data_IF_678868570293
#
_entry.id   IF_678868570293
#
_cell.length_a   1.000
_cell.length_b   1.000
_cell.length_c   1.000
_cell.angle_alpha   90.00
_cell.angle_beta   90.00
_cell.angle_gamma   90.00
#
_symmetry.space_group_name_H-M   'P 1'
#
loop_
_entity.id
_entity.type
_entity.pdbx_description
1 polymer ?
#
# COMPACT_ATOMS: atom_id res chain seq x y z
N UNK A 1 16.92 14.46 41.65
CA UNK A 1 16.08 13.97 40.17
C UNK A 1 17.30 13.54 39.05
N UNK A 2 17.08 12.09 38.58
CA UNK A 2 18.25 12.26 37.73
C UNK A 2 16.98 12.57 36.20
N UNK A 3 18.37 13.97 35.33
CA UNK A 3 18.06 14.42 34.64
C UNK A 3 18.16 13.97 33.28
N UNK A 4 17.03 14.14 32.04
CA UNK A 4 17.26 13.07 30.60
C UNK A 4 18.50 13.10 30.12
N UNK A 5 19.57 14.77 30.26
CA UNK A 5 21.05 14.18 30.05
C UNK A 5 21.57 13.27 30.74
N UNK A 6 21.36 13.41 31.70
CA UNK A 6 22.08 12.34 33.09
C UNK A 6 21.85 10.65 32.19
N UNK A 7 20.40 10.51 32.32
CA UNK A 7 20.03 9.63 31.64
C UNK A 7 20.67 8.72 29.86
N UNK A 8 20.79 9.43 29.91
CA UNK A 8 21.08 9.89 27.95
C UNK A 8 22.81 8.98 28.37
N UNK A 9 23.30 9.90 29.03
CA UNK A 9 24.82 9.95 29.32
C UNK A 9 25.15 8.31 29.68
N UNK A 10 24.31 7.64 30.87
CA UNK A 10 24.45 6.51 31.41
C UNK A 10 23.96 6.21 30.21
N UNK A 11 23.32 5.48 29.42
CA UNK A 11 22.80 4.87 28.22
C UNK A 11 24.09 4.43 27.33
N UNK A 12 24.74 5.83 26.82
CA UNK A 12 25.68 6.00 26.08
C UNK A 12 26.85 5.15 26.46
N UNK A 13 27.18 5.12 28.01
CA UNK A 13 28.59 4.42 28.31
C UNK A 13 27.99 3.24 28.59
N UNK A 14 27.11 2.98 28.37
CA UNK A 14 26.95 1.22 28.47
C UNK A 14 27.34 0.61 27.19
N UNK A 15 27.65 -0.70 27.34
CA UNK A 15 28.30 -1.46 26.05
C UNK A 15 26.57 -2.12 25.63
N UNK A 16 27.38 -2.84 24.25
CA UNK A 16 25.77 -3.35 23.35
C UNK A 16 25.04 -4.28 24.31
N UNK A 17 25.86 -5.29 24.79
CA UNK A 17 24.90 -5.86 25.45
C UNK A 17 24.21 -5.12 26.69
N UNK A 18 24.98 -4.27 27.67
CA UNK A 18 24.15 -3.69 28.68
C UNK A 18 23.11 -3.12 27.75
N UNK A 19 22.75 -2.55 27.23
CA UNK A 19 21.49 -1.45 26.65
C UNK A 19 21.02 -2.53 25.51
N UNK A 20 20.82 -3.38 24.94
CA UNK A 20 20.20 -4.76 25.30
C UNK A 20 19.43 -5.59 25.95
N UNK A 21 20.36 -5.51 27.31
CA UNK A 21 19.28 -6.17 28.53
C UNK A 21 18.70 -5.12 28.97
N UNK A 22 19.11 -3.83 29.29
CA UNK A 22 18.27 -2.75 29.59
C UNK A 22 16.87 -2.49 28.39
N UNK A 23 17.20 -2.70 27.64
CA UNK A 23 16.06 -2.67 26.25
C UNK A 23 15.00 -3.45 26.95
N UNK A 24 15.48 -4.77 26.82
CA UNK A 24 14.57 -6.01 27.66
C UNK A 24 13.80 -5.46 28.98
N UNK A 25 14.87 -5.31 29.86
CA UNK A 25 13.86 -4.66 31.49
C UNK A 25 12.75 -3.85 31.02
N UNK A 26 12.95 -2.68 30.20
CA UNK A 26 12.25 -1.27 29.90
C UNK A 26 11.15 -2.21 29.28
N UNK A 27 10.78 -3.04 28.17
CA UNK A 27 9.75 -3.57 27.31
C UNK A 27 9.11 -4.63 28.20
N UNK A 28 9.64 -4.97 29.25
CA UNK A 28 8.11 -5.62 30.28
C UNK A 28 7.63 -4.79 30.82
N UNK A 29 7.64 -3.47 30.94
CA UNK A 29 6.54 -2.48 31.84
C UNK A 29 6.42 -1.66 30.62
N UNK A 30 6.77 -1.20 29.65
CA UNK A 30 6.28 -0.37 28.45
C UNK A 30 6.00 -1.17 27.13
N UNK A 31 4.96 -1.95 27.05
CA UNK A 31 4.39 -2.07 25.72
C UNK A 31 4.46 -0.74 24.99
N UNK A 32 4.48 -0.79 23.99
CA UNK A 32 4.78 0.02 22.37
C UNK A 32 3.71 0.37 21.58
N UNK A 33 3.14 -0.85 21.65
CA UNK A 33 1.47 -0.51 20.92
C UNK A 33 0.74 -1.43 22.08
N UNK A 34 -0.61 -0.66 21.40
CA UNK A 34 -1.74 -0.95 22.47
C UNK A 34 -2.71 -2.70 22.25
N UNK A 35 -2.21 -3.14 20.99
CA UNK A 35 -2.08 -4.06 20.27
C UNK A 35 -1.81 -5.52 21.35
N UNK A 36 -0.35 -5.22 22.41
CA UNK A 36 0.45 -5.86 22.92
C UNK A 36 -0.60 -6.17 24.26
N UNK A 37 -1.05 -5.52 24.86
CA UNK A 37 -1.94 -5.56 26.38
C UNK A 37 -3.11 -6.29 25.75
N UNK A 38 -4.01 -5.97 24.39
CA UNK A 38 -4.58 -6.53 23.74
C UNK A 38 -4.78 -8.15 23.77
N UNK A 39 -3.82 -8.50 23.18
CA UNK A 39 -3.52 -10.27 23.01
C UNK A 39 -2.56 -10.68 24.02
N UNK A 40 -2.75 -10.24 24.72
CA UNK A 40 -1.53 -10.47 25.85
C UNK A 40 -0.26 -11.45 25.80
N UNK A 41 0.21 -10.38 24.25
CA UNK A 41 1.49 -10.98 23.90
C UNK A 41 2.77 -10.17 23.59
N UNK A 42 4.12 -9.63 23.36
CA UNK A 42 4.93 -9.14 22.99
C UNK A 42 4.88 -8.48 21.26
N UNK A 43 5.25 -7.24 21.01
CA UNK A 43 5.53 -7.32 19.61
C UNK A 43 6.16 -7.95 18.86
N UNK A 44 7.57 -7.95 19.28
CA UNK A 44 8.33 -9.01 19.18
C UNK A 44 8.33 -10.57 18.75
N UNK A 45 7.19 -11.06 19.45
CA UNK A 45 6.74 -11.93 19.57
C UNK A 45 5.75 -12.59 18.39
N UNK A 46 4.89 -11.00 17.63
CA UNK A 46 3.88 -11.29 16.78
C UNK A 46 4.78 -10.71 15.61
N UNK A 47 5.83 -9.97 15.73
CA UNK A 47 7.04 -10.53 14.52
C UNK A 47 7.80 -11.30 13.97
N UNK A 48 7.96 -12.39 14.82
CA UNK A 48 8.61 -13.45 15.24
C UNK A 48 7.08 -14.48 14.48
N UNK A 49 6.18 -14.63 14.80
CA UNK A 49 5.00 -15.37 13.99
C UNK A 49 4.84 -14.73 12.80
N UNK A 50 4.55 -13.88 12.69
CA UNK A 50 4.73 -13.24 11.23
C UNK A 50 5.58 -13.79 10.53
N UNK A 51 7.06 -13.74 10.84
CA UNK A 51 8.01 -14.77 10.18
C UNK A 51 8.23 -15.54 10.06
N UNK A 52 7.85 -16.93 10.38
CA UNK A 52 7.63 -17.98 10.52
C UNK A 52 6.11 -18.40 9.55
N UNK A 53 5.82 -17.37 9.12
CA UNK A 53 4.34 -17.49 8.43
C UNK A 53 4.23 -17.83 7.28
N UNK A 54 3.50 -18.70 6.70
CA UNK A 54 2.88 -19.01 4.93
C UNK A 54 3.12 -17.62 3.83
N UNK A 55 3.60 -17.65 2.99
CA UNK A 55 3.76 -16.58 2.14
C UNK A 55 2.15 -16.14 2.10
N UNK A 56 1.01 -16.29 1.96
CA UNK A 56 -0.05 -15.66 1.90
C UNK A 56 -0.52 -14.61 3.23
N UNK A 57 0.16 -15.32 4.03
CA UNK A 57 0.06 -14.24 5.49
C UNK A 57 0.88 -13.36 5.52
N UNK A 58 2.28 -13.30 5.24
CA UNK A 58 3.41 -12.42 4.95
C UNK A 58 2.59 -11.29 3.57
N UNK A 59 1.57 -12.20 2.49
CA UNK A 59 1.27 -11.09 1.32
C UNK A 59 0.20 -10.35 1.91
N UNK A 60 -0.49 -10.71 3.31
CA UNK A 60 -1.99 -10.28 3.50
C UNK A 60 -1.48 -9.02 4.64
N UNK A 61 -0.18 -9.48 5.36
CA UNK A 61 0.20 -8.41 6.27
C UNK A 61 0.98 -7.17 5.43
N UNK A 62 1.66 -7.62 4.17
CA UNK A 62 2.18 -6.64 3.23
C UNK A 62 0.91 -5.49 2.81
N UNK A 63 -0.24 -5.91 2.20
CA UNK A 63 -0.97 -5.48 1.94
C UNK A 63 -1.57 -4.56 3.10
N UNK A 64 -1.58 -4.74 4.71
CA UNK A 64 -1.81 -3.88 5.38
C UNK A 64 -1.44 -2.96 5.23
N UNK A 65 0.50 -3.09 5.67
CA UNK A 65 1.40 -2.24 5.47
C UNK A 65 0.92 -1.47 4.45
N UNK A 66 0.83 -1.38 3.56
CA UNK A 66 0.85 -0.85 2.05
C UNK A 66 -0.67 0.01 2.21
N UNK A 67 -1.17 -0.35 2.64
CA UNK A 67 -3.13 0.68 3.10
C UNK A 67 -2.27 1.65 4.13
N UNK A 68 -1.96 1.42 5.07
CA UNK A 68 -1.49 2.29 6.41
C UNK A 68 -0.41 3.02 5.89
N UNK A 69 0.85 2.68 5.11
CA UNK A 69 1.51 3.80 4.46
C UNK A 69 1.02 4.41 3.41
N UNK A 70 -0.44 4.11 2.73
CA UNK A 70 -0.99 4.83 1.83
C UNK A 70 -1.75 6.10 2.01
N UNK A 71 -2.36 5.86 3.50
CA UNK A 71 -2.80 6.74 4.20
C UNK A 71 -2.13 7.95 5.02
N UNK A 72 -0.71 7.49 5.62
CA UNK A 72 0.18 8.08 6.52
C UNK A 72 1.03 8.98 5.18
N UNK A 73 1.74 8.16 4.51
CA UNK A 73 2.46 9.07 3.52
C UNK A 73 1.66 9.65 2.46
N UNK A 74 0.62 9.32 1.89
CA UNK A 74 0.12 9.98 0.44
C UNK A 74 -1.25 10.33 0.97
N UNK A 75 -2.27 9.99 1.32
CA UNK A 75 -3.37 10.77 2.35
C UNK A 75 -3.27 11.75 3.48
N UNK A 76 -2.69 11.26 4.26
CA UNK A 76 -2.85 12.57 5.91
C UNK A 76 -1.97 14.49 5.04
N UNK A 77 -0.70 13.65 4.29
CA UNK A 77 -0.35 15.22 4.06
C UNK A 77 -0.99 16.16 2.55
N UNK A 78 -2.26 15.77 2.40
CA UNK A 78 -2.92 16.17 1.02
C UNK A 78 -4.20 17.18 1.95
N UNK A 79 -4.24 17.08 3.41
CA UNK A 79 -4.87 18.81 4.47
C UNK A 79 -4.52 19.15 4.58
N UNK A 80 -3.58 20.02 3.99
CA UNK A 80 -2.20 21.00 3.31
C UNK A 80 -3.14 21.57 2.34
N UNK A 81 -3.23 20.66 1.49
CA UNK A 81 -3.65 21.18 0.04
C UNK A 81 -5.24 21.30 0.37
N UNK A 82 -5.88 21.20 1.46
CA UNK A 82 -7.30 21.43 1.23
C UNK A 82 -8.34 20.35 1.44
N UNK A 83 -7.60 19.40 1.10
CA UNK A 83 -8.31 17.11 0.78
C UNK A 83 -8.34 16.62 1.89
N UNK A 84 -9.35 16.50 2.71
CA UNK A 84 -9.64 15.85 3.81
C UNK A 84 -10.40 14.48 3.44
N UNK A 85 -9.04 13.45 4.81
CA UNK A 85 -9.91 12.04 4.34
C UNK A 85 -11.21 11.69 4.83
N UNK A 86 -11.74 10.78 3.97
CA UNK A 86 -12.79 10.24 4.47
C UNK A 86 -12.99 9.25 5.04
N UNK A 87 -13.62 8.82 6.66
CA UNK A 87 -13.49 7.44 6.54
C UNK A 87 -14.44 6.96 5.81
N UNK A 88 -13.65 5.29 5.38
CA UNK A 88 -14.89 4.26 4.83
C UNK A 88 -15.65 3.93 5.47
N UNK A 89 -16.90 3.08 5.26
CA UNK A 89 -17.35 2.43 6.00
C UNK A 89 -18.03 0.78 5.14
N UNK A 90 -17.49 -0.53 5.23
CA UNK A 90 -17.89 -1.60 4.32
C UNK A 90 -16.68 -1.71 3.19
N UNK A 91 -17.38 -2.43 2.12
CA UNK A 91 -16.39 -3.17 1.85
C UNK A 91 -16.60 -2.46 0.02
N UNK A 92 -15.20 -1.84 0.26
CA UNK A 92 -15.65 -0.77 -1.02
C UNK A 92 -14.85 -1.24 -1.89
N UNK A 93 -14.78 -0.58 -2.90
CA UNK A 93 -13.68 -1.23 -4.28
C UNK A 93 -12.56 0.17 -4.40
N UNK A 94 -12.24 0.38 -3.20
CA UNK A 94 -11.16 1.37 -3.47
C UNK A 94 -11.06 1.75 -1.71
N UNK A 95 -9.46 2.14 -1.57
CA UNK A 95 -9.10 2.01 -0.09
C UNK A 95 -8.89 3.36 0.53
N UNK A 96 -9.20 4.66 -0.13
CA UNK A 96 -9.16 6.06 0.40
C UNK A 96 -10.21 6.87 -0.75
N UNK A 97 -10.81 7.73 0.19
CA UNK A 97 -11.83 8.34 -0.10
C UNK A 97 -11.28 10.11 0.00
N UNK A 98 -11.01 10.73 -1.09
CA UNK A 98 -10.95 12.17 -0.39
C UNK A 98 -11.77 13.42 -0.81
N UNK A 99 -11.48 14.59 0.02
CA UNK A 99 -12.81 15.54 -0.53
C UNK A 99 -11.86 16.94 -0.15
N UNK A 100 -12.06 17.48 -1.44
CA UNK A 100 -11.90 18.64 -0.89
C UNK A 100 -12.90 19.64 -0.73
N UNK A 101 -12.19 21.16 -0.20
CA UNK A 101 -13.39 21.93 0.07
C UNK A 101 -14.39 22.90 -1.07
N UNK A 102 -13.85 22.21 -1.71
CA UNK A 102 -15.33 22.77 -3.08
C UNK A 102 -16.36 22.09 -3.11
N UNK A 103 -16.01 20.51 -2.23
CA UNK A 103 -16.96 19.49 -2.35
C UNK A 103 -16.58 18.11 -3.35
N UNK A 104 -15.41 18.44 -4.43
CA UNK A 104 -15.18 17.25 -4.84
C UNK A 104 -15.08 16.38 -4.16
N UNK A 105 -14.96 14.98 -4.21
CA UNK A 105 -15.04 13.43 -4.20
C UNK A 105 -13.76 12.83 -4.81
N UNK A 106 -12.93 12.08 -4.29
CA UNK A 106 -11.89 11.67 -5.31
C UNK A 106 -11.87 9.95 -4.62
N UNK A 107 -12.20 9.47 -5.29
CA UNK A 107 -11.80 7.47 -5.11
C UNK A 107 -10.28 6.82 -5.09
N UNK A 108 -9.96 6.70 -4.63
CA UNK A 108 -8.44 5.91 -4.62
C UNK A 108 -8.22 4.54 -4.21
N UNK A 109 -7.96 3.62 -5.63
CA UNK A 109 -7.65 1.99 -4.66
C UNK A 109 -5.95 2.07 -4.95
N UNK A 110 -5.41 1.77 -3.73
CA UNK A 110 -3.97 1.41 -3.92
C UNK A 110 -4.00 0.05 -4.14
N UNK A 111 -2.74 -0.59 -4.80
CA UNK A 111 -2.16 -1.96 -5.18
C UNK A 111 -1.06 -1.76 -4.70
N UNK A 112 -0.08 -2.94 -4.67
CA UNK A 112 0.91 -3.18 -4.45
C UNK A 112 1.59 -3.30 -5.84
N UNK A 113 3.01 -3.31 -6.26
CA UNK A 113 4.01 -3.71 -7.06
C UNK A 113 3.36 -5.15 -7.04
N UNK A 114 3.37 -5.85 -8.22
CA UNK A 114 3.10 -7.57 -7.96
C UNK A 114 4.57 -7.90 -8.04
N UNK A 115 4.97 -9.06 -6.90
CA UNK A 115 6.21 -10.28 -6.78
C UNK A 115 5.45 -11.26 -7.50
N UNK A 116 6.53 -12.10 -8.09
CA UNK A 116 6.88 -13.47 -8.01
C UNK A 116 7.60 -14.25 -7.83
N UNK A 117 7.79 -15.31 -7.35
CA UNK A 117 8.79 -15.79 -6.07
C UNK A 117 9.71 -14.82 -5.23
N UNK A 118 8.73 -13.62 -4.75
CA UNK A 118 9.69 -12.90 -3.61
C UNK A 118 11.08 -12.03 -4.77
N UNK A 119 10.36 -12.09 -6.44
CA UNK A 119 11.10 -10.80 -6.99
C UNK A 119 10.10 -9.80 -7.36
N UNK A 120 10.37 -8.83 -7.71
CA UNK A 120 9.34 -7.28 -8.61
C UNK A 120 9.26 -8.42 -10.21
N UNK A 121 7.82 -8.11 -10.50
CA UNK A 121 7.46 -8.66 -11.57
C UNK A 121 7.98 -7.69 -12.19
N UNK A 122 8.20 -7.85 -13.69
CA UNK A 122 8.42 -6.93 -14.58
C UNK A 122 7.31 -7.58 -16.08
N UNK A 123 6.91 -6.30 -16.99
CA UNK A 123 6.33 -6.57 -18.23
C UNK A 123 7.74 -7.14 -18.88
N UNK A 124 7.68 -8.39 -19.06
CA UNK A 124 8.40 -8.79 -20.26
C UNK A 124 7.70 -9.09 -21.80
N UNK A 125 8.45 -9.39 -22.44
CA UNK A 125 7.99 -10.41 -23.89
C UNK A 125 7.17 -11.14 -23.81
N UNK A 126 6.72 -11.88 -22.94
CA UNK A 126 5.59 -12.93 -22.93
C UNK A 126 4.44 -12.04 -22.86
N UNK A 127 4.60 -11.32 -21.40
CA UNK A 127 3.22 -9.93 -21.52
C UNK A 127 3.28 -9.11 -22.14
N UNK A 128 4.22 -8.99 -22.82
CA UNK A 128 4.14 -8.00 -24.46
C UNK A 128 3.46 -8.49 -25.20
N UNK A 129 2.88 -9.37 -25.23
CA UNK A 129 1.77 -9.83 -26.14
C UNK A 129 0.47 -9.19 -25.68
N UNK A 130 0.37 -9.27 -24.63
CA UNK A 130 -0.54 -8.15 -23.67
C UNK A 130 -0.18 -6.82 -23.95
N UNK A 131 0.92 -6.34 -23.80
CA UNK A 131 1.61 -4.94 -23.02
C UNK A 131 2.58 -4.61 -24.42
N UNK A 132 1.84 -5.21 -25.22
CA UNK A 132 3.15 -4.64 -26.41
C UNK A 132 3.56 -3.07 -26.27
N UNK A 133 4.90 -2.74 -25.83
CA UNK A 133 5.74 -1.65 -26.10
C UNK A 133 5.69 -0.64 -24.87
N UNK A 134 5.98 -1.87 -23.72
CA UNK A 134 6.02 -1.38 -22.23
C UNK A 134 7.26 -2.51 -21.53
N UNK A 135 8.75 -2.30 -22.55
CA UNK A 135 9.82 -3.23 -22.22
C UNK A 135 10.27 -2.55 -20.34
N UNK A 136 10.84 -3.69 -19.46
CA UNK A 136 11.50 -2.81 -18.15
C UNK A 136 9.93 -2.11 -17.32
N UNK A 137 9.23 -1.94 -17.85
CA UNK A 137 7.70 -1.43 -16.96
C UNK A 137 7.26 -2.59 -15.64
N UNK A 138 6.95 -2.18 -14.87
CA UNK A 138 6.75 -3.18 -13.66
C UNK A 138 5.03 -4.09 -13.72
N UNK A 139 4.68 -4.71 -12.98
CA UNK A 139 3.20 -5.05 -13.21
C UNK A 139 2.95 -4.37 -11.34
N UNK A 140 1.55 -4.14 -11.70
CA UNK A 140 0.28 -4.15 -10.74
C UNK A 140 -0.81 -5.42 -10.88
N UNK A 141 -1.20 -5.73 -10.07
CA UNK A 141 -2.25 -6.61 -9.97
C UNK A 141 -3.84 -6.22 -9.46
N UNK A 142 -4.80 -5.66 -10.51
CA UNK A 142 -5.60 -4.60 -10.40
C UNK A 142 -7.01 -5.87 -10.52
N UNK A 143 -6.99 -6.70 -9.46
CA UNK A 143 -8.31 -7.38 -9.04
C UNK A 143 -8.39 -7.20 -7.79
N UNK A 144 -9.41 -7.82 -7.00
CA UNK A 144 -10.10 -7.80 -5.39
C UNK A 144 -9.49 -9.23 -5.14
N UNK A 145 -9.51 -9.37 -3.73
CA UNK A 145 -8.96 -10.80 -3.45
C UNK A 145 -9.51 -11.26 -3.46
N UNK A 146 -10.85 -11.22 -2.41
CA UNK A 146 -12.25 -11.62 -2.31
C UNK A 146 -13.04 -12.08 -3.58
N UNK A 147 -13.31 -13.34 -3.89
CA UNK A 147 -13.64 -13.94 -4.88
C UNK A 147 -15.28 -13.87 -4.64
N UNK A 148 -16.35 -13.65 -5.35
CA UNK A 148 -18.11 -13.51 -5.45
C UNK A 148 -18.41 -13.10 -6.08
N UNK A 149 -19.83 -13.35 -6.15
CA UNK A 149 -21.02 -13.59 -7.36
C UNK A 149 -21.59 -12.57 -7.04
N UNK A 150 -22.32 -11.26 -7.97
CA UNK A 150 -23.54 -10.50 -7.47
C UNK A 150 -24.68 -11.46 -7.84
N UNK A 151 -25.64 -10.59 -7.94
CA UNK A 151 -27.62 -11.20 -7.96
C UNK A 151 -27.30 -11.54 -9.45
N UNK A 152 -26.74 -11.15 -10.40
CA UNK A 152 -26.42 -11.55 -11.80
C UNK A 152 -26.03 -12.62 -11.82
N UNK A 153 -25.00 -13.46 -11.35
CA UNK A 153 -24.63 -14.38 -11.57
C UNK A 153 -23.04 -13.84 -12.26
N UNK A 154 -22.48 -12.52 -11.68
CA UNK A 154 -21.39 -12.36 -12.73
C UNK A 154 -19.90 -12.24 -11.28
N UNK A 155 -18.89 -12.51 -11.57
CA UNK A 155 -18.07 -12.54 -10.88
C UNK A 155 -17.73 -10.93 -10.13
N UNK A 156 -18.01 -10.89 -8.74
CA UNK A 156 -17.70 -9.45 -8.15
C UNK A 156 -16.18 -8.76 -7.76
N UNK A 157 -15.54 -10.20 -8.54
CA UNK A 157 -13.86 -10.15 -8.25
C UNK A 157 -12.99 -8.74 -9.36
N UNK A 158 -13.47 -8.85 -10.51
CA UNK A 158 -12.57 -7.58 -11.22
C UNK A 158 -13.40 -6.69 -10.74
N UNK A 159 -12.37 -5.51 -10.98
CA UNK A 159 -12.66 -3.78 -10.88
C UNK A 159 -13.07 -3.65 -12.23
N UNK A 160 -14.16 -2.79 -12.22
CA UNK A 160 -14.85 -2.16 -13.64
C UNK A 160 -14.52 -0.86 -13.48
N UNK A 161 -14.82 0.28 -14.59
CA UNK A 161 -14.22 1.55 -14.52
C UNK A 161 -15.52 2.40 -13.46
N UNK A 162 -14.85 3.43 -13.24
CA UNK A 162 -15.54 4.01 -12.28
C UNK A 162 -15.79 3.67 -11.22
N UNK A 163 -15.79 1.95 -10.53
CA UNK A 163 -15.30 1.90 -9.04
C UNK A 163 -14.50 2.88 -8.34
N UNK A 164 -13.66 3.56 -8.87
CA UNK A 164 -12.55 4.52 -8.48
C UNK A 164 -12.11 5.22 -9.36
N UNK A 165 -11.48 6.30 -8.72
CA UNK A 165 -10.83 7.39 -9.99
C UNK A 165 -9.60 7.31 -10.17
N UNK A 166 -8.66 6.55 -9.20
CA UNK A 166 -7.45 6.90 -9.13
C UNK A 166 -6.91 5.65 -8.64
N UNK A 167 -5.77 4.56 -9.66
CA UNK A 167 -5.29 3.79 -9.31
C UNK A 167 -3.77 4.24 -8.75
N UNK A 168 -3.51 3.89 -7.26
CA UNK A 168 -2.32 4.18 -6.75
C UNK A 168 -1.33 3.06 -6.26
N UNK A 169 -0.27 3.05 -6.81
CA UNK A 169 0.54 1.92 -7.20
C UNK A 169 1.81 2.02 -6.23
N UNK A 170 1.89 1.00 -4.99
CA UNK A 170 3.04 0.78 -4.26
C UNK A 170 4.40 0.31 -4.24
N UNK A 171 5.49 0.89 -4.85
CA UNK A 171 6.46 0.65 -5.73
C UNK A 171 7.39 -0.08 -4.73
N UNK A 172 7.27 -0.09 -3.43
CA UNK A 172 8.39 -0.78 -2.13
C UNK A 172 8.95 -1.75 -3.08
N UNK A 173 8.04 -3.36 -3.72
CA UNK A 173 9.10 -4.16 -3.60
C UNK A 173 10.32 -4.24 -5.28
N UNK A 174 9.90 -3.02 -5.92
CA UNK A 174 11.37 -2.79 -6.61
C UNK A 174 12.11 -1.89 -6.41
N UNK A 175 11.73 -0.52 -4.95
CA UNK A 175 12.26 0.30 -4.54
C UNK A 175 12.92 0.16 -3.19
N UNK A 176 12.52 -0.91 -2.66
CA UNK A 176 12.89 -0.78 -0.95
C UNK A 176 12.04 0.11 -0.01
N UNK A 177 11.49 1.11 -0.75
CA UNK A 177 10.88 2.32 -0.20
C UNK A 177 9.02 2.13 -0.26
N UNK A 178 8.38 2.05 1.34
CA UNK A 178 7.01 2.40 1.13
C UNK A 178 6.30 3.52 0.84
N UNK A 179 6.80 4.75 0.79
CA UNK A 179 6.82 6.02 0.45
C UNK A 179 6.42 6.30 -1.29
N UNK A 180 7.06 5.25 -1.92
CA UNK A 180 7.27 5.41 -3.22
C UNK A 180 5.89 4.87 -4.00
N UNK A 181 4.99 5.62 -4.65
CA UNK A 181 3.58 5.37 -4.81
C UNK A 181 3.58 6.10 -6.37
N UNK A 182 2.97 5.30 -7.43
CA UNK A 182 2.85 5.68 -9.08
C UNK A 182 1.34 5.76 -8.94
N UNK A 183 0.90 6.86 -9.81
CA UNK A 183 -0.34 6.91 -9.36
C UNK A 183 -1.14 7.32 -11.12
N UNK A 184 -2.36 6.73 -11.45
CA UNK A 184 -2.82 6.78 -13.13
C UNK A 184 -4.67 6.98 -12.56
N UNK A 185 -5.21 8.14 -13.15
CA UNK A 185 -6.60 7.97 -13.53
C UNK A 185 -6.98 6.92 -13.82
N UNK A 186 -8.25 5.83 -13.60
CA UNK A 186 -8.59 4.64 -13.82
C UNK A 186 -9.01 4.73 -15.26
N UNK A 187 -9.60 5.79 -15.58
CA UNK A 187 -9.91 5.53 -17.41
C UNK A 187 -8.53 5.73 -18.26
N UNK A 188 -7.38 5.70 -17.84
CA UNK A 188 -6.25 5.32 -18.77
C UNK A 188 -5.74 4.11 -18.50
N UNK A 189 -6.36 3.19 -17.52
CA UNK A 189 -6.00 1.82 -17.26
C UNK A 189 -6.73 0.85 -18.02
N UNK A 190 -5.44 -0.03 -18.96
CA UNK A 190 -5.97 -1.03 -20.02
C UNK A 190 -7.61 -1.97 -19.67
N UNK A 191 -8.69 -1.68 -20.49
CA UNK A 191 -9.65 -2.83 -20.45
C UNK A 191 -9.60 -4.42 -20.59
N UNK A 192 -10.07 -5.04 -20.49
CA UNK A 192 -10.30 -6.66 -20.83
C UNK A 192 -10.41 -6.83 -22.02
N UNK A 193 -9.69 -7.10 -23.13
CA UNK A 193 -9.89 -7.53 -24.63
C UNK A 193 -11.37 -7.95 -24.74
N UNK A 194 -12.30 -9.24 -24.09
CA UNK A 194 -13.19 -9.43 -24.12
C UNK A 194 -14.54 -8.96 -23.43
N UNK A 195 -13.99 -8.17 -22.67
CA UNK A 195 -14.67 -7.32 -21.79
C UNK A 195 -14.77 -5.70 -21.16
N UNK A 196 -15.04 -4.72 -22.18
CA UNK A 196 -14.36 -3.36 -22.14
C UNK A 196 -14.31 -2.70 -21.06
N UNK A 197 -16.00 -3.00 -20.05
CA UNK A 197 -16.70 -2.61 -19.07
C UNK A 197 -15.68 -2.86 -17.73
N UNK A 198 -14.65 -3.64 -17.97
CA UNK A 198 -13.83 -4.28 -16.80
C UNK A 198 -12.00 -4.19 -17.16
N UNK A 199 -11.49 -3.63 -16.08
CA UNK A 199 -10.20 -3.06 -15.58
C UNK A 199 -9.18 -4.62 -16.19
N UNK A 200 -8.48 -4.41 -17.10
CA UNK A 200 -7.52 -6.02 -17.16
C UNK A 200 -6.57 -6.05 -15.56
N UNK A 201 -6.69 -7.35 -15.57
CA UNK A 201 -5.87 -7.63 -14.51
C UNK A 201 -4.49 -7.24 -13.78
N UNK A 202 -3.99 -6.85 -15.11
CA UNK A 202 -2.38 -7.01 -14.97
C UNK A 202 -2.09 -5.31 -15.45
N UNK A 203 -1.55 -4.49 -14.79
CA UNK A 203 -1.32 -3.39 -15.39
C UNK A 203 0.34 -2.76 -15.37
N UNK A 204 0.40 -2.48 -16.52
CA UNK A 204 2.26 -1.94 -16.61
C UNK A 204 1.86 -0.73 -15.95
N UNK A 205 3.01 -0.58 -14.71
CA UNK A 205 3.35 0.99 -14.14
C UNK A 205 4.60 1.16 -14.34
N UNK A 206 4.74 1.99 -15.09
CA UNK A 206 6.54 2.46 -15.54
C UNK A 206 7.39 2.90 -14.11
N UNK A 207 8.66 2.59 -14.18
CA UNK A 207 9.75 2.60 -12.94
C UNK A 207 9.55 4.49 -13.05
N UNK A 208 9.51 5.12 -13.94
CA UNK A 208 9.77 6.61 -13.40
C UNK A 208 8.55 7.73 -13.96
N UNK A 209 8.16 8.91 -13.93
CA UNK A 209 6.74 9.24 -14.53
C UNK A 209 6.95 9.36 -16.14
N UNK A 210 5.74 8.72 -16.38
CA UNK A 210 5.41 9.00 -18.15
C UNK A 210 4.13 8.72 -18.69
N UNK A 211 3.74 9.19 -19.80
CA UNK A 211 2.36 9.53 -19.88
C UNK A 211 1.69 9.45 -19.17
N UNK A 212 0.56 8.96 -18.75
CA UNK A 212 -0.25 9.54 -17.60
C UNK A 212 -0.20 8.45 -16.67
N UNK A 213 1.07 8.30 -16.21
CA UNK A 213 1.84 8.20 -14.89
C UNK A 213 2.70 8.78 -14.28
N UNK A 214 2.13 9.36 -12.98
CA UNK A 214 3.16 10.60 -12.05
C UNK A 214 3.49 9.80 -10.95
N UNK A 215 4.20 10.24 -10.19
CA UNK A 215 4.73 10.61 -8.74
C UNK A 215 4.24 11.26 -7.53
N UNK A 216 3.49 11.93 -7.88
CA UNK A 216 2.53 13.18 -7.90
C UNK A 216 1.06 13.12 -7.45
N UNK A 217 0.44 13.12 -6.26
CA UNK A 217 -1.07 12.47 -6.44
C UNK A 217 -2.46 13.84 -7.00
N UNK A 218 -1.34 14.78 -6.67
CA UNK A 218 -2.01 16.33 -6.98
C UNK A 218 -1.97 16.26 -8.40
N UNK A 219 -0.77 16.36 -8.94
CA UNK A 219 -0.84 16.17 -10.85
C UNK A 219 -2.10 15.21 -10.92
N UNK A 220 -1.94 13.76 -10.34
CA UNK A 220 -2.96 12.83 -11.00
C UNK A 220 -4.36 13.41 -10.72
N UNK A 221 -4.78 13.97 -9.70
CA UNK A 221 -6.13 14.39 -9.46
C UNK A 221 -5.96 15.72 -10.25
N UNK A 222 -5.59 16.38 -10.68
CA UNK A 222 -5.10 17.24 -12.02
C UNK A 222 -5.91 16.83 -13.23
N UNK A 223 -5.46 15.85 -13.57
CA UNK A 223 -5.94 14.91 -15.06
C UNK A 223 -7.22 14.33 -14.98
N UNK A 224 -8.15 14.38 -13.74
CA UNK A 224 -9.64 14.06 -13.84
C UNK A 224 -10.70 15.47 -14.01
#
# INVERSE_FOLDING_TARGET
MVTPEEINRIISSLSWQEQQQLQAELRKIHPIHPLENQWHISAEFILEAISRSQDITKRGVRGIVAELTFLNYIIIPMERLGWTNIPLIGDLPYDALIQHSSGRQIKIQAKNQRMKLGLPLYATEQSARKFAGFPGWWVAECQKTRSGIDAEGLSTRPYRFGEFDILAVCLHPSTNDWSRFMFTPSVRLFPRPAAQNLIEIFQPVPPLKTGYWTDNLEECIGWL
#
